data_IF_702152498647
#
_entry.id   IF_702152498647
#
_cell.length_a   1.000
_cell.length_b   1.000
_cell.length_c   1.000
_cell.angle_alpha   90.00
_cell.angle_beta   90.00
_cell.angle_gamma   90.00
#
_symmetry.space_group_name_H-M   'P 1'
#
loop_
_entity.id
_entity.type
_entity.pdbx_description
1 polymer ?
#
# COMPACT_ATOMS: atom_id res chain seq x y z
N UNK A 1 -3.67 30.49 -7.72
CA UNK A 1 -3.20 29.41 -6.91
C UNK A 1 -4.29 28.24 -6.79
N UNK A 2 -3.71 26.86 -7.15
CA UNK A 2 -4.03 25.84 -7.11
C UNK A 2 -3.03 25.07 -6.53
N UNK A 3 -2.29 25.33 -5.48
CA UNK A 3 -1.10 24.29 -4.99
C UNK A 3 -1.30 23.63 -3.46
N UNK A 4 -2.83 23.63 -3.17
CA UNK A 4 -2.46 23.72 -1.71
C UNK A 4 -3.41 22.14 -1.18
N UNK A 5 -4.03 21.38 -2.67
CA UNK A 5 -4.46 20.18 -2.25
C UNK A 5 -4.27 19.18 -2.56
N UNK A 6 -2.79 19.20 -3.18
CA UNK A 6 -2.23 17.87 -3.98
C UNK A 6 -1.69 17.21 -2.32
N UNK A 7 -1.06 18.00 -1.81
CA UNK A 7 0.13 17.67 -1.00
C UNK A 7 -0.32 17.07 0.35
N UNK A 8 -1.15 17.51 0.74
CA UNK A 8 -2.42 16.85 2.19
C UNK A 8 -3.02 15.55 1.87
N UNK A 9 -3.04 15.35 -0.02
CA UNK A 9 -3.59 14.60 0.06
C UNK A 9 -3.12 13.29 -0.14
N UNK A 10 -1.31 14.08 -0.58
CA UNK A 10 -0.61 12.81 -0.71
C UNK A 10 -0.26 11.64 0.62
N UNK A 11 -0.25 12.59 1.60
CA UNK A 11 0.03 12.82 3.11
C UNK A 11 -0.67 11.48 3.91
N UNK A 12 -2.14 12.34 3.52
CA UNK A 12 -3.03 11.26 3.91
C UNK A 12 -3.35 10.20 3.10
N UNK A 13 -3.32 9.85 2.22
CA UNK A 13 -3.14 8.35 0.91
C UNK A 13 -2.35 7.69 1.33
N UNK A 14 -0.82 8.06 1.74
CA UNK A 14 0.26 7.44 2.28
C UNK A 14 -0.18 6.59 3.81
N UNK A 15 -0.63 7.54 4.56
CA UNK A 15 -1.04 7.29 5.62
C UNK A 15 -2.24 6.26 5.61
N UNK A 16 -3.22 6.50 4.81
CA UNK A 16 -4.21 5.51 4.76
C UNK A 16 -4.01 4.35 3.89
N UNK A 17 -3.11 4.47 3.52
CA UNK A 17 -2.21 2.84 2.48
C UNK A 17 -1.42 2.06 3.56
N UNK A 18 -0.56 2.59 4.16
CA UNK A 18 -0.05 2.17 5.19
C UNK A 18 -0.80 1.68 6.28
N UNK A 19 -1.62 2.32 6.65
CA UNK A 19 -2.80 2.05 7.72
C UNK A 19 -3.48 0.61 7.78
N UNK A 20 -4.23 0.80 6.16
CA UNK A 20 -4.68 -0.42 5.74
C UNK A 20 -3.67 -1.77 5.34
N UNK A 21 -2.59 -1.94 5.35
CA UNK A 21 -1.52 -2.86 5.14
C UNK A 21 -1.25 -3.40 6.54
N UNK A 22 -1.35 -2.57 7.73
CA UNK A 22 -1.04 -3.10 9.40
C UNK A 22 -2.30 -3.38 9.61
N UNK A 23 -3.30 -2.86 9.49
CA UNK A 23 -4.81 -3.41 10.56
C UNK A 23 -5.50 -4.02 9.55
N UNK A 24 -6.08 -3.99 8.16
CA UNK A 24 -6.66 -4.81 7.63
C UNK A 24 -6.62 -6.07 7.91
N UNK A 25 -7.47 -7.13 7.98
CA UNK A 25 -7.82 -8.25 8.31
C UNK A 25 -7.05 -8.94 6.81
N UNK A 26 -6.34 -10.38 7.10
CA UNK A 26 -5.80 -10.80 5.77
C UNK A 26 -6.98 -11.38 4.61
N UNK A 27 -6.84 -10.76 3.81
CA UNK A 27 -8.25 -11.34 2.80
C UNK A 27 -9.59 -10.03 2.71
N UNK A 28 -8.80 -8.81 3.39
CA UNK A 28 -9.83 -7.84 3.00
C UNK A 28 -9.92 -7.26 1.67
N UNK A 29 -10.96 -7.71 1.04
CA UNK A 29 -11.17 -6.87 -0.47
C UNK A 29 -11.90 -5.72 -0.70
N UNK A 30 -11.85 -5.28 0.20
CA UNK A 30 -12.28 -3.98 0.10
C UNK A 30 -10.90 -3.09 0.44
N UNK A 31 -10.07 -3.18 1.49
CA UNK A 31 -8.78 -2.85 1.10
C UNK A 31 -7.83 -3.11 0.04
N UNK A 32 -7.78 -4.33 0.07
CA UNK A 32 -7.10 -4.94 -1.89
C UNK A 32 -7.59 -3.89 -2.81
N UNK A 33 -8.93 -3.78 -2.64
CA UNK A 33 -9.61 -2.64 -4.06
C UNK A 33 -9.08 -1.10 -3.51
N UNK A 34 -9.09 -1.06 -2.48
CA UNK A 34 -8.75 0.36 -2.12
C UNK A 34 -7.05 0.79 -2.36
N UNK A 35 -6.64 -0.69 -2.05
CA UNK A 35 -4.81 -0.29 -2.42
C UNK A 35 -4.30 -0.33 -4.23
N UNK A 36 -5.27 -1.74 -4.47
CA UNK A 36 -5.32 -1.68 -5.96
C UNK A 36 -5.25 -0.48 -6.76
N UNK A 37 -6.20 0.18 -6.71
CA UNK A 37 -6.68 1.60 -7.04
C UNK A 37 -5.67 2.61 -6.70
N UNK A 38 -4.83 2.85 -5.72
CA UNK A 38 -3.76 3.44 -4.98
C UNK A 38 -3.15 3.40 -6.33
N UNK A 39 -2.50 2.26 -6.84
CA UNK A 39 -1.54 1.89 -7.23
C UNK A 39 -1.68 2.14 -8.80
N UNK A 40 -2.75 2.32 -9.42
CA UNK A 40 -3.04 2.74 -10.85
C UNK A 40 -3.46 4.38 -10.68
N UNK A 41 -4.10 5.34 -9.62
CA UNK A 41 -4.15 6.44 -9.70
C UNK A 41 -3.21 7.53 -9.37
N UNK A 42 -2.35 6.95 -8.63
CA UNK A 42 -0.83 7.84 -8.11
C UNK A 42 0.39 7.71 -9.01
N UNK A 43 0.20 9.18 -9.46
CA UNK A 43 1.64 9.30 -10.36
C UNK A 43 2.52 9.22 -8.99
N UNK A 44 2.51 9.27 -7.89
CA UNK A 44 4.07 9.29 -6.82
C UNK A 44 4.07 7.96 -6.61
N UNK A 45 5.93 7.54 -6.68
CA UNK A 45 6.34 6.08 -6.93
C UNK A 45 6.21 5.85 -5.41
N UNK A 46 6.18 6.92 -4.40
CA UNK A 46 6.26 6.51 -2.81
C UNK A 46 5.24 5.77 -2.87
N UNK A 47 4.27 6.52 -2.97
CA UNK A 47 2.61 6.11 -2.72
C UNK A 47 2.21 4.82 -3.31
N UNK A 48 2.82 4.31 -4.55
CA UNK A 48 2.68 3.34 -5.25
C UNK A 48 2.93 2.23 -4.46
N UNK A 49 4.75 2.60 -4.30
CA UNK A 49 5.56 1.09 -3.85
C UNK A 49 4.91 0.57 -2.07
N UNK A 50 4.19 2.04 -1.43
CA UNK A 50 3.49 1.78 0.11
C UNK A 50 2.31 0.92 -0.06
N UNK A 51 2.05 1.23 -1.45
CA UNK A 51 0.11 0.20 -1.87
C UNK A 51 0.56 -0.94 -1.97
N UNK A 52 1.58 -1.18 -2.46
CA UNK A 52 2.17 -2.51 -3.08
C UNK A 52 2.83 -4.02 -1.71
N UNK A 53 3.37 -2.66 -0.88
CA UNK A 53 4.10 -3.62 0.12
C UNK A 53 2.41 -3.85 1.37
N UNK A 54 1.27 -2.95 1.25
CA UNK A 54 0.44 -3.08 2.29
C UNK A 54 -0.11 -4.32 1.52
N UNK A 55 -0.91 -4.24 0.27
CA UNK A 55 -1.36 -5.51 -0.49
C UNK A 55 -0.42 -6.42 -0.12
N UNK A 56 0.97 -6.84 -0.51
CA UNK A 56 1.32 -8.50 0.15
C UNK A 56 0.95 -8.76 1.67
N UNK A 57 1.11 -7.69 2.37
CA UNK A 57 0.71 -8.02 3.75
C UNK A 57 -0.68 -8.24 3.75
N UNK A 58 -2.08 -7.88 3.33
CA UNK A 58 -3.54 -7.85 3.49
C UNK A 58 -3.75 -9.56 2.85
N UNK A 59 -3.02 -9.61 1.66
CA UNK A 59 -3.40 -10.90 0.22
C UNK A 59 -3.00 -12.26 0.87
N UNK A 60 -2.22 -11.98 2.31
CA UNK A 60 -1.52 -13.41 2.74
C UNK A 60 -0.72 -14.39 2.21
N UNK A 61 -1.16 -14.60 0.75
CA UNK A 61 -0.50 -15.24 -0.18
C UNK A 61 1.06 -15.25 0.40
N UNK A 62 1.43 -14.10 0.82
CA UNK A 62 3.16 -13.80 1.24
C UNK A 62 3.26 -14.37 3.08
N UNK A 63 2.79 -15.45 2.98
CA UNK A 63 3.13 -16.04 4.82
C UNK A 63 4.18 -17.00 4.85
N UNK A 64 4.48 -17.36 3.50
CA UNK A 64 5.79 -18.21 3.15
C UNK A 64 6.54 -17.26 2.41
N UNK A 65 6.59 -15.92 1.74
CA UNK A 65 7.91 -15.44 1.30
C UNK A 65 8.79 -14.50 1.96
N UNK A 66 8.29 -14.18 3.49
CA UNK A 66 9.16 -13.70 4.44
C UNK A 66 9.74 -14.81 5.09
N UNK A 67 9.60 -16.43 4.42
CA UNK A 67 10.60 -17.04 5.47
C UNK A 67 11.82 -17.49 4.71
N UNK A 68 11.99 -17.08 3.50
CA UNK A 68 12.82 -17.37 2.71
C UNK A 68 13.69 -16.30 1.56
N UNK A 69 14.16 -15.51 2.08
CA UNK A 69 15.03 -14.23 1.25
C UNK A 69 15.36 -13.53 2.28
N UNK A 70 16.21 -14.09 3.34
CA UNK A 70 17.61 -13.29 3.69
C UNK A 70 18.67 -14.26 3.57
N UNK A 71 18.76 -14.59 2.16
CA UNK A 71 20.12 -14.86 1.37
C UNK A 71 20.40 -14.60 0.23
N UNK A 72 21.19 -13.89 0.02
CA UNK A 72 21.90 -13.05 -1.18
C UNK A 72 20.86 -11.77 -2.05
N UNK A 73 21.32 -10.52 -2.27
CA UNK A 73 22.42 -9.70 -2.27
C UNK A 73 23.02 -8.82 -1.44
#
# INVERSE_FOLDING_TARGET
MKLLHSSENEAAIYQAANSLGKIAPIGNKKAIGALVKLLHSSDDEFTRRQAADSLIKIDGSNKKAFASETAAF
#
